data_IF_113665515357
#
_entry.id   IF_113665515357
#
_cell.length_a   1.000
_cell.length_b   1.000
_cell.length_c   1.000
_cell.angle_alpha   90.00
_cell.angle_beta   90.00
_cell.angle_gamma   90.00
#
_symmetry.space_group_name_H-M   'P 1'
#
loop_
_entity.id
_entity.type
_entity.pdbx_description
1 polymer ?
#
# COMPACT_ATOMS: atom_id res chain seq x y z
N UNK A 1 7.75 -6.89 11.53
CA UNK A 1 6.15 -7.93 11.97
C UNK A 1 5.13 -7.91 13.66
N UNK A 2 5.57 -8.62 13.93
CA UNK A 2 5.03 -9.00 15.02
C UNK A 2 4.39 -8.16 15.54
N UNK A 3 5.22 -6.62 15.84
CA UNK A 3 5.26 -5.69 16.79
C UNK A 3 3.50 -5.07 16.08
N UNK A 4 3.87 -4.99 14.58
CA UNK A 4 2.08 -4.39 14.20
C UNK A 4 1.13 -5.84 14.44
N UNK A 5 1.04 -7.37 14.19
CA UNK A 5 0.02 -7.99 14.65
C UNK A 5 -0.37 -7.62 15.82
N UNK A 6 0.23 -7.70 16.71
CA UNK A 6 -0.23 -7.29 18.31
C UNK A 6 -1.04 -6.29 18.36
N UNK A 7 -0.92 -5.29 17.14
CA UNK A 7 -2.15 -4.15 17.39
C UNK A 7 -3.33 -4.15 15.93
N UNK A 8 -2.85 -4.91 15.33
CA UNK A 8 -4.18 -4.73 13.74
C UNK A 8 -4.21 -6.34 14.04
N UNK A 9 -3.74 -7.12 14.74
CA UNK A 9 -4.09 -8.68 14.72
C UNK A 9 -3.48 -9.50 13.59
N UNK A 10 -3.78 -9.11 12.84
CA UNK A 10 -2.58 -9.23 11.35
C UNK A 10 -2.03 -8.42 10.39
N UNK A 11 -0.84 -8.59 9.46
CA UNK A 11 -0.55 -7.99 8.55
C UNK A 11 -1.02 -8.50 7.18
N UNK A 12 -1.12 -7.96 6.04
CA UNK A 12 -1.76 -7.92 4.60
C UNK A 12 -0.25 -7.36 3.51
N UNK A 13 0.08 -8.33 3.07
CA UNK A 13 1.28 -8.18 2.17
C UNK A 13 0.83 -8.25 0.33
N UNK A 14 1.18 -7.26 -0.69
CA UNK A 14 1.00 -7.60 -1.78
C UNK A 14 2.30 -8.01 -2.35
N UNK A 15 2.43 -9.33 -3.05
CA UNK A 15 3.61 -9.26 -3.74
C UNK A 15 3.06 -9.39 -5.34
N UNK A 16 3.59 -8.26 -5.87
CA UNK A 16 3.41 -7.93 -7.80
C UNK A 16 3.67 -6.64 -8.29
N UNK A 17 3.15 -6.13 -8.74
CA UNK A 17 3.78 -4.31 -9.19
C UNK A 17 4.23 -4.90 -10.57
N UNK A 18 4.92 -4.47 -11.29
CA UNK A 18 5.27 -4.11 -12.81
C UNK A 18 6.09 -5.73 -13.43
N UNK A 19 6.42 -5.89 -11.67
CA UNK A 19 7.44 -7.62 -11.93
C UNK A 19 6.57 -8.69 -12.41
N UNK A 20 5.21 -8.47 -11.98
CA UNK A 20 4.09 -9.50 -11.80
C UNK A 20 4.10 -10.43 -13.33
N UNK A 21 3.50 -9.07 -14.05
CA UNK A 21 3.35 -9.48 -15.57
C UNK A 21 4.00 -10.30 -16.31
N UNK A 22 5.12 -10.80 -16.04
CA UNK A 22 6.18 -11.57 -16.52
C UNK A 22 6.62 -12.58 -15.74
N UNK A 23 5.83 -12.99 -14.53
CA UNK A 23 6.39 -13.86 -13.70
C UNK A 23 6.53 -15.08 -14.17
N UNK A 24 7.23 -16.18 -13.95
CA UNK A 24 7.19 -17.50 -13.84
C UNK A 24 7.17 -18.33 -12.80
N UNK A 25 6.46 -19.13 -12.23
CA UNK A 25 6.81 -20.02 -11.16
C UNK A 25 7.41 -21.39 -11.62
N UNK A 26 8.22 -21.99 -10.90
CA UNK A 26 9.16 -22.82 -11.57
C UNK A 26 9.54 -23.65 -10.07
N UNK A 27 9.76 -25.36 -10.38
CA UNK A 27 10.43 -25.56 -8.61
C UNK A 27 11.44 -25.56 -8.34
N UNK A 28 12.64 -25.18 -9.15
CA UNK A 28 13.97 -24.35 -8.80
C UNK A 28 14.39 -23.27 -9.83
N UNK A 29 14.66 -22.79 -9.09
CA UNK A 29 15.50 -21.78 -10.19
C UNK A 29 16.71 -22.23 -10.48
N UNK A 30 17.32 -21.65 -11.34
CA UNK A 30 18.98 -22.43 -12.39
C UNK A 30 19.81 -21.84 -11.19
N UNK A 31 19.89 -20.98 -10.38
CA UNK A 31 20.72 -20.43 -9.73
C UNK A 31 20.39 -21.00 -8.42
N UNK A 32 19.21 -21.86 -8.50
CA UNK A 32 18.77 -22.04 -6.73
C UNK A 32 19.01 -21.35 -5.72
N UNK A 33 18.46 -19.82 -6.08
CA UNK A 33 18.07 -19.22 -5.70
C UNK A 33 16.32 -19.04 -5.42
N UNK A 34 15.39 -17.90 -4.64
CA UNK A 34 14.28 -18.15 -4.70
C UNK A 34 13.49 -17.40 -5.78
N UNK A 35 14.54 -16.61 -6.26
CA UNK A 35 14.36 -15.59 -7.46
C UNK A 35 15.67 -14.99 -8.00
N UNK A 36 14.86 -14.94 -9.45
CA UNK A 36 16.09 -14.46 -10.52
C UNK A 36 15.48 -13.83 -11.66
N UNK A 37 16.15 -12.61 -12.06
CA UNK A 37 15.57 -12.13 -13.42
C UNK A 37 15.83 -12.79 -14.48
N UNK A 38 15.42 -13.22 -15.28
CA UNK A 38 16.01 -13.79 -16.93
C UNK A 38 16.13 -12.62 -17.45
N UNK A 39 17.74 -12.69 -17.51
CA UNK A 39 18.41 -11.53 -18.35
C UNK A 39 18.85 -12.05 -19.56
N UNK A 40 18.48 -13.39 -20.14
CA UNK A 40 18.23 -13.70 -21.57
C UNK A 40 18.06 -13.29 -22.35
N UNK A 41 16.39 -12.68 -22.11
CA UNK A 41 14.97 -12.54 -22.85
C UNK A 41 14.47 -11.48 -22.98
N UNK A 42 14.52 -10.74 -23.93
CA UNK A 42 14.83 -9.07 -24.31
C UNK A 42 14.15 -7.94 -23.69
N UNK A 43 14.80 -6.87 -23.54
CA UNK A 43 14.66 -5.76 -22.30
C UNK A 43 13.24 -4.75 -22.72
N UNK A 44 12.79 -5.26 -21.80
CA UNK A 44 11.24 -3.91 -22.28
C UNK A 44 11.24 -2.43 -22.06
N UNK A 45 10.89 -1.60 -21.92
CA UNK A 45 10.81 -0.20 -21.10
C UNK A 45 11.18 0.24 -20.09
N UNK A 46 10.71 -0.79 -19.31
CA UNK A 46 11.20 -0.68 -17.78
C UNK A 46 12.69 -1.37 -16.88
N UNK A 47 13.28 -2.54 -18.01
CA UNK A 47 14.12 -3.31 -18.44
C UNK A 47 13.84 -4.57 -16.83
N UNK A 48 12.65 -4.53 -16.94
CA UNK A 48 12.36 -6.45 -15.56
C UNK A 48 12.11 -6.93 -16.70
N UNK A 49 13.23 -7.65 -16.79
CA UNK A 49 13.66 -9.46 -17.61
C UNK A 49 11.99 -10.46 -16.92
N UNK A 50 12.18 -11.04 -17.25
CA UNK A 50 10.88 -12.16 -16.84
C UNK A 50 11.27 -12.50 -15.36
N UNK A 51 10.88 -12.52 -14.75
CA UNK A 51 11.27 -13.04 -13.05
C UNK A 51 11.09 -14.44 -12.78
N UNK A 52 11.85 -14.99 -12.77
CA UNK A 52 11.65 -16.67 -12.13
C UNK A 52 11.29 -16.81 -10.38
N UNK A 53 10.34 -17.47 -9.97
CA UNK A 53 10.27 -17.79 -8.81
C UNK A 53 10.05 -18.69 -8.59
N UNK A 54 10.77 -19.50 -8.03
CA UNK A 54 10.97 -20.80 -7.14
C UNK A 54 9.42 -20.96 -6.50
N UNK A 55 9.27 -22.20 -6.50
CA UNK A 55 7.92 -22.66 -5.61
C UNK A 55 8.29 -22.26 -3.99
N UNK A 56 9.78 -22.85 -3.53
CA UNK A 56 10.03 -22.21 -2.06
C UNK A 56 9.82 -21.30 -1.58
N UNK A 57 9.73 -20.42 -2.51
CA UNK A 57 9.09 -19.06 -2.10
C UNK A 57 7.68 -18.55 -1.43
N UNK A 58 7.00 -20.02 -1.90
CA UNK A 58 5.05 -19.76 -1.58
C UNK A 58 5.23 -20.84 -0.25
N UNK A 59 6.32 -21.57 -0.02
CA UNK A 59 6.59 -22.45 1.40
C UNK A 59 7.17 -21.44 2.69
N UNK A 60 8.22 -20.81 2.20
CA UNK A 60 8.71 -19.67 2.82
C UNK A 60 7.81 -18.57 3.49
N UNK A 61 6.82 -18.25 2.35
CA UNK A 61 5.41 -17.26 3.05
C UNK A 61 4.81 -17.76 3.55
N UNK A 62 4.64 -19.45 3.73
CA UNK A 62 3.11 -20.10 4.25
C UNK A 62 4.20 -20.01 5.86
N UNK A 63 5.59 -20.49 5.72
CA UNK A 63 6.09 -20.54 7.56
C UNK A 63 5.95 -19.05 7.81
N UNK A 64 6.35 -17.98 7.09
CA UNK A 64 5.96 -16.91 8.16
C UNK A 64 4.64 -16.66 8.42
N UNK A 65 3.72 -17.02 7.58
CA UNK A 65 2.02 -16.65 8.21
C UNK A 65 1.75 -17.55 9.42
N UNK A 66 2.61 -19.07 9.39
CA UNK A 66 2.21 -19.77 10.62
C UNK A 66 2.97 -19.05 11.62
N UNK A 67 4.59 -18.43 11.57
CA UNK A 67 5.06 -17.56 12.89
C UNK A 67 4.76 -17.10 13.15
N UNK A 68 3.71 -15.72 12.50
CA UNK A 68 3.60 -14.26 12.14
C UNK A 68 2.53 -14.11 11.62
N UNK A 69 1.32 -13.66 12.04
CA UNK A 69 -0.12 -13.81 11.16
C UNK A 69 0.06 -12.75 9.94
N UNK A 70 0.77 -13.14 9.08
CA UNK A 70 0.65 -12.20 7.41
C UNK A 70 -0.03 -13.15 6.68
N UNK A 71 -0.43 -12.57 6.08
CA UNK A 71 -1.81 -12.82 4.85
C UNK A 71 -1.00 -12.28 3.47
N UNK A 72 -1.69 -12.90 2.58
CA UNK A 72 -0.65 -12.68 1.08
C UNK A 72 -1.61 -12.21 0.04
N UNK A 73 -1.49 -10.83 -0.64
CA UNK A 73 -2.14 -11.22 -1.95
C UNK A 73 -1.14 -10.96 -3.19
N UNK A 74 -1.60 -12.28 -4.55
CA UNK A 74 -0.12 -12.27 -5.29
C UNK A 74 -0.83 -11.63 -6.55
N UNK A 75 -0.09 -11.42 -6.90
CA UNK A 75 0.04 -10.85 -8.63
C UNK A 75 -0.22 -11.75 -9.76
N UNK A 76 -0.86 -12.27 -10.27
CA UNK A 76 -0.87 -13.67 -11.49
C UNK A 76 -0.23 -12.26 -13.09
N UNK A 77 0.96 -13.57 -13.46
CA UNK A 77 1.20 -12.78 -14.87
C UNK A 77 -0.40 -12.62 -15.64
N UNK A 78 0.05 -11.79 -16.11
CA UNK A 78 -1.23 -11.00 -17.06
C UNK A 78 -0.33 -10.70 -18.54
N UNK A 79 0.63 -11.04 -18.86
CA UNK A 79 1.34 -10.00 -20.12
C UNK A 79 1.09 -11.02 -21.86
N UNK A 80 0.83 -12.85 -21.19
CA UNK A 80 0.73 -13.54 -22.22
C UNK A 80 -0.97 -13.75 -22.37
N UNK A 81 -2.03 -13.06 -22.83
CA UNK A 81 -3.36 -13.74 -22.62
C UNK A 81 -3.80 -14.56 -23.33
N UNK A 82 -3.03 -15.32 -24.38
CA UNK A 82 -2.97 -16.68 -24.80
C UNK A 82 -3.10 -17.36 -24.35
N UNK A 83 -1.44 -17.32 -23.22
CA UNK A 83 -1.59 -18.49 -22.30
C UNK A 83 -1.02 -18.36 -21.52
N UNK A 84 -2.10 -18.37 -20.62
CA UNK A 84 -2.45 -17.69 -18.88
C UNK A 84 -1.45 -18.84 -18.47
N UNK A 85 -0.46 -18.10 -17.56
CA UNK A 85 0.34 -18.58 -16.42
C UNK A 85 -0.50 -18.48 -15.12
N UNK A 86 -0.91 -20.01 -15.21
CA UNK A 86 -1.81 -19.17 -13.23
C UNK A 86 -1.01 -20.47 -12.55
N UNK A 87 0.13 -21.09 -12.38
CA UNK A 87 0.68 -21.70 -11.38
C UNK A 87 0.74 -21.09 -10.48
N UNK A 88 1.06 -19.68 -10.06
CA UNK A 88 1.07 -18.97 -8.99
C UNK A 88 -0.50 -19.12 -8.36
N UNK A 89 -1.41 -18.83 -9.28
CA UNK A 89 -2.65 -19.02 -8.46
C UNK A 89 -3.22 -20.17 -7.91
N UNK A 90 -2.67 -21.25 -8.90
CA UNK A 90 -3.12 -22.69 -8.37
C UNK A 90 -1.69 -23.20 -7.10
N UNK A 91 -0.87 -23.03 -7.48
CA UNK A 91 0.10 -23.45 -5.98
C UNK A 91 0.07 -22.40 -4.96
N UNK A 92 -0.29 -21.28 -5.06
CA UNK A 92 -0.73 -20.06 -4.50
C UNK A 92 -1.70 -20.65 -3.28
N UNK A 93 -2.79 -21.23 -3.76
CA UNK A 93 -4.12 -21.43 -3.08
C UNK A 93 -4.00 -23.20 -2.64
N UNK A 94 -2.87 -24.12 -3.11
CA UNK A 94 -2.93 -24.91 -2.29
C UNK A 94 -1.65 -24.71 -1.17
N UNK A 95 -0.98 -24.00 -1.17
CA UNK A 95 0.41 -23.64 -0.19
C UNK A 95 0.23 -22.98 0.64
N UNK A 96 -0.65 -21.37 0.26
CA UNK A 96 -0.59 -20.64 1.27
C UNK A 96 -1.60 -20.72 2.28
N UNK A 97 -2.83 -22.00 1.19
CA UNK A 97 -4.54 -21.89 1.96
C UNK A 97 -4.74 -20.73 2.31
N UNK A 98 -5.80 -20.59 3.57
CA UNK A 98 -6.13 -19.39 4.12
C UNK A 98 -5.83 -18.04 4.16
N UNK A 99 -4.68 -18.43 4.13
CA UNK A 99 -3.42 -16.71 4.25
C UNK A 99 -3.17 -16.31 3.03
N UNK A 100 -3.60 -17.03 1.92
CA UNK A 100 -3.73 -16.53 0.48
C UNK A 100 -5.10 -15.35 0.82
N UNK A 101 -5.11 -14.03 0.49
CA UNK A 101 -6.32 -13.19 0.68
C UNK A 101 -7.33 -13.38 -0.58
N UNK A 102 -6.53 -13.04 -1.99
CA UNK A 102 -6.97 -12.66 -2.78
C UNK A 102 -6.04 -12.39 -4.19
N UNK A 103 -6.04 -12.88 -5.20
CA UNK A 103 -4.71 -13.04 -6.50
C UNK A 103 -5.06 -11.38 -7.18
N UNK A 104 -4.37 -10.36 -7.60
CA UNK A 104 -4.40 -9.53 -8.28
C UNK A 104 -4.39 -10.16 -10.23
N UNK A 105 -4.93 -9.77 -10.94
CA UNK A 105 -5.36 -9.79 -12.26
C UNK A 105 -4.86 -8.24 -13.21
N UNK A 106 -3.69 -8.30 -13.46
CA UNK A 106 -3.26 -7.46 -13.95
C UNK A 106 -2.47 -6.41 -13.43
N UNK A 107 -1.30 -5.22 -13.48
CA UNK A 107 -1.10 -4.16 -12.48
C UNK A 107 -0.93 -2.91 -13.98
N UNK A 108 -1.84 -2.11 -13.13
CA UNK A 108 -1.48 -0.80 -13.66
C UNK A 108 -1.91 -1.28 -15.33
N UNK A 109 -3.43 -1.36 -16.08
CA UNK A 109 -3.04 -1.83 -17.05
C UNK A 109 -3.42 -0.89 -17.86
N UNK A 110 -3.94 0.29 -17.64
CA UNK A 110 -4.04 1.57 -18.29
C UNK A 110 -2.63 2.43 -18.58
N UNK A 111 -1.62 1.77 -18.62
CA UNK A 111 -0.38 2.54 -18.79
C UNK A 111 0.28 0.80 -19.64
N UNK A 112 -0.24 0.04 -19.57
CA UNK A 112 0.51 -1.05 -20.91
C UNK A 112 0.26 -0.83 -22.16
N UNK A 113 -0.30 0.54 -22.51
CA UNK A 113 0.25 1.03 -24.21
C UNK A 113 1.52 1.89 -23.79
N UNK A 114 1.68 2.78 -22.94
CA UNK A 114 2.66 3.62 -22.66
C UNK A 114 3.69 3.28 -22.42
N UNK A 115 3.53 1.85 -21.47
CA UNK A 115 5.05 1.03 -21.25
C UNK A 115 5.34 -0.29 -22.66
N UNK A 116 4.78 -0.15 -23.93
CA UNK A 116 4.52 -0.87 -24.74
C UNK A 116 4.46 -2.30 -24.45
N UNK A 117 3.74 -2.99 -23.58
CA UNK A 117 3.37 -4.12 -23.30
C UNK A 117 1.90 -4.13 -24.22
N UNK A 118 1.32 -3.76 -24.30
CA UNK A 118 0.35 -3.56 -25.21
C UNK A 118 0.59 -3.04 -26.65
N UNK A 119 -0.21 -2.84 -27.94
CA UNK A 119 -0.45 -2.37 -28.72
C UNK A 119 -1.04 -0.47 -28.48
N UNK A 120 -0.34 0.40 -29.30
CA UNK A 120 -0.59 1.47 -28.64
C UNK A 120 -2.42 2.14 -28.60
N UNK A 121 -3.10 1.35 -29.10
CA UNK A 121 -4.30 1.30 -29.55
C UNK A 121 -5.02 0.68 -28.18
N UNK A 122 -4.52 0.05 -27.08
CA UNK A 122 -5.05 -0.72 -25.97
C UNK A 122 -5.91 0.37 -25.18
N UNK A 123 -7.00 0.01 -25.11
CA UNK A 123 -8.40 0.41 -24.33
C UNK A 123 -8.67 -0.22 -23.46
N UNK A 124 -10.10 0.73 -22.36
CA UNK A 124 -10.73 -0.51 -21.07
C UNK A 124 -11.50 -1.77 -21.84
N UNK A 125 -11.56 -1.98 -23.29
CA UNK A 125 -12.82 -3.02 -23.74
C UNK A 125 -11.76 -4.38 -23.91
N UNK A 126 -10.59 -3.79 -24.27
CA UNK A 126 -9.47 -4.63 -24.32
C UNK A 126 -8.46 -5.16 -23.32
N UNK A 127 -8.86 -4.49 -22.10
CA UNK A 127 -8.85 -5.27 -20.69
C UNK A 127 -9.58 -6.16 -20.51
N UNK A 128 -11.40 -5.45 -20.79
CA UNK A 128 -12.08 -6.15 -20.49
C UNK A 128 -11.95 -7.69 -20.86
N UNK A 129 -11.81 -7.44 -21.97
CA UNK A 129 -11.57 -8.58 -22.60
C UNK A 129 -10.63 -9.98 -22.42
N UNK A 130 -9.62 -9.52 -22.18
CA UNK A 130 -8.15 -10.01 -21.48
C UNK A 130 -8.86 -10.31 -20.33
N UNK A 131 -9.70 -10.06 -19.51
CA UNK A 131 -9.84 -10.33 -18.01
C UNK A 131 -11.22 -11.26 -18.15
N UNK A 132 -12.57 -11.63 -18.88
CA UNK A 132 -12.93 -12.06 -19.36
C UNK A 132 -12.44 -13.85 -19.69
N UNK A 133 -11.33 -13.57 -20.61
CA UNK A 133 -10.61 -15.05 -21.10
C UNK A 133 -9.82 -15.58 -20.18
N UNK A 134 -9.44 -14.72 -18.88
CA UNK A 134 -8.67 -15.39 -17.65
C UNK A 134 -9.65 -15.75 -16.62
N UNK A 135 -10.93 -15.09 -16.49
CA UNK A 135 -11.86 -15.97 -15.58
C UNK A 135 -12.30 -17.09 -16.75
N UNK A 136 -12.39 -17.03 -17.80
CA UNK A 136 -12.69 -18.51 -18.70
C UNK A 136 -12.01 -19.49 -18.15
N UNK A 137 -10.61 -19.16 -18.66
CA UNK A 137 -9.56 -20.22 -18.32
C UNK A 137 -9.84 -20.58 -16.58
N UNK A 138 -9.79 -19.79 -15.23
CA UNK A 138 -9.78 -20.16 -14.10
C UNK A 138 -11.19 -21.02 -13.71
N UNK A 139 -12.31 -20.95 -14.33
CA UNK A 139 -13.38 -21.49 -14.45
C UNK A 139 -12.90 -22.98 -15.15
N UNK A 140 -12.09 -23.23 -15.23
CA UNK A 140 -11.93 -24.52 -16.41
C UNK A 140 -11.13 -25.33 -15.40
N UNK A 141 -9.76 -24.66 -14.63
CA UNK A 141 -9.13 -25.29 -13.60
C UNK A 141 -9.35 -25.77 -12.42
N UNK A 142 -9.17 -27.35 -12.12
CA UNK A 142 -9.71 -27.74 -10.72
C UNK A 142 -8.80 -27.76 -9.96
N UNK A 143 -7.57 -26.73 -10.34
CA UNK A 143 -6.96 -26.81 -9.39
C UNK A 143 -6.73 -25.48 -9.08
N UNK A 144 -7.44 -24.82 -8.96
CA UNK A 144 -7.94 -23.43 -8.82
C UNK A 144 -9.23 -23.57 -8.09
N UNK A 145 -9.04 -23.60 -6.88
CA UNK A 145 -10.30 -24.17 -6.08
C UNK A 145 -11.09 -22.79 -5.42
N UNK A 146 -10.75 -21.62 -5.00
CA UNK A 146 -11.17 -20.32 -4.84
C UNK A 146 -11.29 -19.50 -6.24
N UNK A 147 -12.20 -19.42 -6.92
CA UNK A 147 -12.60 -18.84 -8.23
C UNK A 147 -13.11 -17.15 -8.11
N UNK A 148 -13.64 -17.28 -7.22
CA UNK A 148 -14.28 -15.84 -6.60
C UNK A 148 -13.03 -14.59 -5.71
N UNK A 149 -11.85 -15.13 -5.99
CA UNK A 149 -10.48 -14.61 -5.59
C UNK A 149 -10.31 -13.83 -6.12
N UNK A 150 -10.42 -13.39 -7.37
CA UNK A 150 -9.99 -12.09 -8.08
C UNK A 150 -9.46 -10.66 -8.00
N UNK A 151 -8.56 -9.77 -8.04
CA UNK A 151 -8.74 -8.52 -7.57
C UNK A 151 -8.29 -7.94 -8.88
N UNK A 152 -8.78 -6.28 -8.79
CA UNK A 152 -8.58 -5.92 -10.30
C UNK A 152 -9.53 -4.38 -10.27
N UNK A 153 -9.40 -3.61 -10.85
CA UNK A 153 -8.52 -3.56 -12.31
C UNK A 153 -7.45 -3.41 -11.90
N UNK A 154 -6.67 -2.49 -10.43
CA UNK A 154 -5.48 -1.90 -10.40
C UNK A 154 -5.20 -1.06 -11.54
N UNK A 155 -5.99 -0.03 -11.70
CA UNK A 155 -5.22 0.95 -12.30
C UNK A 155 -3.86 2.02 -11.52
N UNK A 156 -3.11 2.39 -12.53
CA UNK A 156 -2.31 3.75 -12.04
C UNK A 156 -3.37 4.86 -11.97
N UNK A 157 -4.24 4.92 -12.28
CA UNK A 157 -4.94 6.33 -13.22
C UNK A 157 -3.83 7.32 -13.73
N UNK A 158 -3.91 6.66 -14.37
CA UNK A 158 -2.31 7.25 -15.37
C UNK A 158 -3.52 8.31 -16.84
N UNK A 159 -4.02 6.98 -17.71
CA UNK A 159 -4.60 7.61 -19.34
C UNK A 159 -5.99 7.26 -19.16
N UNK A 160 -6.85 6.07 -17.92
CA UNK A 160 -8.06 5.76 -18.18
C UNK A 160 -8.08 6.47 -16.29
N UNK A 161 -9.63 7.09 -16.27
CA UNK A 161 -9.85 7.18 -15.45
C UNK A 161 -10.99 5.79 -14.50
N UNK A 162 -10.73 5.49 -13.54
CA UNK A 162 -11.71 4.48 -12.85
C UNK A 162 -13.32 4.49 -13.95
N UNK A 163 -13.81 5.18 -13.98
CA UNK A 163 -15.02 5.65 -14.70
C UNK A 163 -14.93 4.77 -15.74
N UNK A 164 -14.14 4.50 -16.76
CA UNK A 164 -13.93 4.64 -18.10
C UNK A 164 -14.22 2.76 -18.08
N UNK A 165 -13.37 2.52 -16.86
CA UNK A 165 -13.84 0.75 -16.55
C UNK A 165 -14.86 0.40 -16.03
N UNK A 166 -15.13 1.00 -15.27
CA UNK A 166 -16.70 1.19 -14.99
C UNK A 166 -18.08 1.27 -15.86
N UNK A 167 -18.05 1.29 -16.76
CA UNK A 167 -19.04 2.24 -17.77
C UNK A 167 -18.91 1.35 -18.90
N UNK A 168 -17.85 0.73 -18.95
CA UNK A 168 -17.85 -1.33 -19.50
C UNK A 168 -18.48 -3.23 -19.21
N UNK A 169 -19.35 -2.22 -18.15
CA UNK A 169 -19.65 -3.16 -17.26
C UNK A 169 -19.24 -3.88 -16.67
N UNK A 170 -17.46 -3.84 -16.16
CA UNK A 170 -16.95 -4.60 -15.62
C UNK A 170 -17.18 -5.39 -14.32
N UNK A 171 -17.93 -4.38 -13.31
CA UNK A 171 -18.35 -5.16 -12.01
C UNK A 171 -19.00 -5.79 -12.27
N UNK A 172 -20.30 -5.33 -12.84
CA UNK A 172 -21.41 -6.56 -13.31
C UNK A 172 -21.26 -7.49 -14.06
N UNK A 173 -20.26 -7.63 -14.58
CA UNK A 173 -19.67 -8.73 -15.45
C UNK A 173 -18.81 -9.79 -14.87
N UNK A 174 -18.01 -9.22 -13.82
CA UNK A 174 -17.27 -10.06 -13.15
C UNK A 174 -17.70 -10.16 -12.01
N UNK A 175 -18.37 -9.55 -11.04
CA UNK A 175 -18.55 -9.47 -9.70
C UNK A 175 -18.38 -10.68 -9.20
N UNK A 176 -19.22 -11.94 -9.76
CA UNK A 176 -18.88 -13.07 -8.55
C UNK A 176 -17.61 -13.31 -8.68
N UNK A 177 -16.06 -12.91 -9.53
CA UNK A 177 -15.16 -13.34 -10.01
C UNK A 177 -14.10 -12.34 -8.66
N UNK A 178 -14.67 -11.41 -8.47
CA UNK A 178 -14.33 -10.56 -8.17
C UNK A 178 -14.17 -10.41 -6.28
N UNK A 179 -12.85 -10.43 -5.88
CA UNK A 179 -12.86 -10.54 -4.46
C UNK A 179 -12.68 -9.09 -4.36
N UNK A 180 -11.79 -8.00 -4.65
CA UNK A 180 -11.67 -6.52 -4.57
C UNK A 180 -11.62 -5.86 -5.70
N UNK A 181 -12.07 -4.83 -5.62
CA UNK A 181 -12.08 -3.34 -6.46
C UNK A 181 -10.46 -2.34 -5.99
N UNK A 182 -9.21 -2.56 -7.23
CA UNK A 182 -8.33 -1.99 -6.50
C UNK A 182 -7.77 -1.04 -7.66
N UNK A 183 -7.15 -0.11 -6.59
CA UNK A 183 -5.90 1.31 -7.90
C UNK A 183 -5.11 1.35 -7.06
N UNK A 184 -4.31 2.02 -7.66
CA UNK A 184 -2.99 2.59 -7.58
C UNK A 184 -2.77 3.59 -7.71
N UNK A 185 -2.00 4.35 -6.83
CA UNK A 185 -2.02 6.35 -7.20
C UNK A 185 -0.84 6.12 -6.04
N UNK A 186 0.18 6.91 -6.69
CA UNK A 186 1.28 8.12 -6.06
C UNK A 186 1.29 9.88 -6.22
N UNK A 187 1.12 10.61 -5.39
CA UNK A 187 1.17 12.01 -5.48
C UNK A 187 1.44 12.53 -6.78
N UNK A 188 3.39 11.62 -6.97
CA UNK A 188 3.75 12.20 -7.70
C UNK A 188 4.66 11.29 -8.07
N UNK A 189 5.84 11.37 -9.11
CA UNK A 189 7.17 10.24 -9.47
C UNK A 189 8.62 11.38 -9.12
N UNK A 190 9.34 10.38 -8.85
CA UNK A 190 10.62 10.54 -9.16
C UNK A 190 11.43 9.75 -10.31
N UNK A 191 10.87 9.28 -11.32
CA UNK A 191 11.24 8.64 -12.32
C UNK A 191 12.56 9.50 -13.39
N UNK A 192 12.53 10.73 -13.26
CA UNK A 192 13.65 11.44 -13.97
C UNK A 192 14.91 11.29 -13.10
N UNK A 193 15.29 11.45 -11.92
CA UNK A 193 16.35 11.01 -11.67
C UNK A 193 16.75 10.10 -11.43
N UNK A 194 15.67 9.12 -11.29
CA UNK A 194 16.43 7.68 -11.18
C UNK A 194 16.56 6.89 -12.84
N UNK A 195 15.97 6.76 -13.59
CA UNK A 195 15.64 6.67 -15.13
C UNK A 195 15.92 7.66 -16.07
N UNK A 196 15.89 8.96 -16.17
CA UNK A 196 16.32 9.67 -17.39
C UNK A 196 14.80 9.90 -17.92
N UNK A 197 13.53 9.15 -17.35
CA UNK A 197 12.47 9.58 -18.20
C UNK A 197 11.67 10.46 -17.39
N UNK A 198 10.43 10.88 -17.63
CA UNK A 198 9.53 12.04 -17.22
C UNK A 198 10.18 13.42 -17.41
N UNK A 199 9.56 14.20 -15.67
CA UNK A 199 9.82 15.20 -15.49
C UNK A 199 10.83 15.78 -14.78
N UNK A 200 11.96 15.98 -14.85
CA UNK A 200 12.86 16.35 -13.69
C UNK A 200 11.86 17.33 -12.17
N UNK A 201 11.94 16.57 -11.45
CA UNK A 201 11.15 17.25 -9.67
C UNK A 201 11.94 17.29 -9.14
N UNK A 202 11.97 18.83 -8.19
CA UNK A 202 13.19 19.27 -7.27
C UNK A 202 12.26 19.27 -5.54
N UNK A 203 13.21 18.09 -4.52
CA UNK A 203 12.45 17.47 -3.47
C UNK A 203 12.31 18.60 -2.55
N UNK A 204 12.91 19.78 -2.97
CA UNK A 204 12.83 20.98 -2.09
C UNK A 204 11.45 21.86 -2.47
N UNK A 205 11.42 21.83 -3.62
CA UNK A 205 9.77 22.49 -4.02
C UNK A 205 8.82 21.78 -3.76
N UNK A 206 8.86 20.59 -4.11
CA UNK A 206 7.96 19.52 -3.73
C UNK A 206 7.20 18.97 -2.28
N UNK A 207 8.30 19.31 -1.36
CA UNK A 207 7.94 18.84 0.29
C UNK A 207 7.04 19.78 0.58
N UNK A 208 6.52 21.08 0.71
CA UNK A 208 5.50 21.72 0.84
C UNK A 208 3.93 21.25 0.55
N UNK A 209 3.85 20.22 -0.84
CA UNK A 209 2.84 19.72 -1.45
C UNK A 209 2.35 18.42 -0.31
N UNK A 210 3.47 17.68 0.72
CA UNK A 210 3.33 16.80 1.64
C UNK A 210 2.80 17.30 3.22
N UNK A 211 3.06 18.39 2.91
CA UNK A 211 3.25 19.02 4.60
C UNK A 211 1.26 19.77 5.13
N UNK A 212 0.65 19.39 4.12
CA UNK A 212 -0.41 19.76 5.01
C UNK A 212 -1.89 19.12 4.79
N UNK A 213 -2.98 19.10 4.83
CA UNK A 213 -3.94 18.24 4.82
C UNK A 213 -4.82 18.27 3.43
N UNK A 214 -4.82 19.14 2.73
CA UNK A 214 -5.81 19.42 2.14
C UNK A 214 -4.28 18.09 0.67
N UNK A 215 -3.44 17.56 0.75
CA UNK A 215 -2.54 16.58 0.23
C UNK A 215 -3.10 15.74 -0.08
N UNK A 216 -4.10 15.18 1.41
CA UNK A 216 -4.54 13.74 1.48
C UNK A 216 -5.94 13.94 0.53
N UNK A 217 -6.55 14.98 0.91
CA UNK A 217 -8.06 15.09 0.13
C UNK A 217 -8.21 15.09 -1.40
N UNK A 218 -7.05 15.62 -2.09
CA UNK A 218 -6.86 16.05 -3.36
C UNK A 218 -6.58 14.46 -4.06
N UNK A 219 -5.83 14.08 -3.55
CA UNK A 219 -5.32 12.55 -3.98
C UNK A 219 -6.43 11.76 -4.15
N UNK A 220 -6.88 11.64 -2.65
CA UNK A 220 -8.10 10.72 -2.79
C UNK A 220 -9.69 11.05 -3.62
N UNK A 221 -9.73 12.38 -3.89
CA UNK A 221 -10.70 13.38 -4.54
C UNK A 221 -11.30 12.15 -5.90
N UNK A 222 -10.49 11.81 -6.81
CA UNK A 222 -10.67 11.40 -7.89
C UNK A 222 -11.55 10.10 -7.66
N UNK A 223 -11.34 9.43 -6.85
CA UNK A 223 -11.87 7.98 -6.35
C UNK A 223 -13.19 8.46 -5.29
N UNK A 224 -13.50 9.23 -4.88
CA UNK A 224 -14.96 9.75 -4.33
C UNK A 224 -16.23 8.68 -5.06
N UNK A 225 -15.97 8.90 -6.18
CA UNK A 225 -17.24 8.11 -7.10
C UNK A 225 -17.51 6.94 -7.05
N UNK A 226 -15.91 6.17 -7.32
CA UNK A 226 -15.25 5.07 -7.14
C UNK A 226 -15.84 3.99 -6.11
N UNK A 227 -15.48 4.76 -4.42
CA UNK A 227 -16.04 4.32 -3.44
C UNK A 227 -17.56 3.80 -3.35
N UNK A 228 -18.36 4.97 -3.97
CA UNK A 228 -19.90 5.18 -3.58
C UNK A 228 -20.34 3.92 -4.55
N UNK A 229 -19.37 3.41 -5.78
CA UNK A 229 -20.02 2.35 -6.72
C UNK A 229 -19.37 1.26 -5.89
N UNK A 230 -18.19 0.79 -5.67
CA UNK A 230 -18.14 -0.31 -5.04
C UNK A 230 -19.23 -0.73 -3.91
N UNK A 231 -19.07 0.07 -2.96
CA UNK A 231 -20.38 0.11 -2.27
C UNK A 231 -21.79 -0.55 -2.70
N UNK A 232 -21.79 0.39 -4.08
CA UNK A 232 -23.29 -0.15 -4.22
C UNK A 232 -23.46 -1.20 -5.08
N UNK A 233 -22.21 -2.14 -5.39
CA UNK A 233 -21.84 -3.26 -6.28
C UNK A 233 -21.28 -4.17 -5.04
N UNK A 234 -21.54 -3.76 -3.53
CA UNK A 234 -20.98 -4.92 -2.41
C UNK A 234 -20.10 -5.39 -2.74
N UNK A 235 -19.20 -4.36 -3.26
CA UNK A 235 -17.53 -4.67 -3.07
C UNK A 235 -16.30 -3.32 -2.06
N UNK A 236 -15.65 -4.04 -1.75
CA UNK A 236 -14.24 -3.34 -1.28
C UNK A 236 -13.37 -2.39 -2.02
N UNK A 237 -13.39 -1.27 -2.02
CA UNK A 237 -11.96 -0.89 -2.87
C UNK A 237 -11.38 -0.45 -2.09
N UNK A 238 -9.76 -0.97 -2.67
CA UNK A 238 -8.35 -0.98 -1.88
C UNK A 238 -7.61 -0.28 -2.95
N UNK A 239 -6.80 1.01 -1.89
CA UNK A 239 -5.33 1.46 -2.58
C UNK A 239 -4.36 0.27 -2.55
N UNK A 240 -4.09 0.08 -3.61
CA UNK A 240 -3.75 -1.55 -3.62
C UNK A 240 -2.25 -1.20 -4.09
N UNK A 241 -1.66 -0.04 -4.41
CA UNK A 241 -0.12 0.36 -4.33
C UNK A 241 -0.36 1.90 -4.06
N UNK A 242 0.39 2.37 -3.40
CA UNK A 242 0.65 3.62 -3.12
C UNK A 242 2.00 3.83 -2.55
N UNK A 243 2.71 5.32 -2.44
CA UNK A 243 3.81 5.66 -1.29
C UNK A 243 3.68 7.31 -1.84
N UNK A 244 4.97 7.79 -0.92
CA UNK A 244 4.85 9.47 -1.45
C UNK A 244 5.10 9.80 -2.63
N UNK A 245 5.86 8.87 -3.32
CA UNK A 245 6.19 9.31 -4.91
C UNK A 245 6.75 7.63 -5.63
N UNK A 246 6.19 7.90 -6.92
CA UNK A 246 6.58 6.33 -7.70
C UNK A 246 8.41 6.17 -7.90
N UNK A 247 8.69 5.48 -7.95
CA UNK A 247 10.23 5.12 -9.27
C UNK A 247 11.11 5.35 -7.89
N UNK A 248 10.67 4.69 -6.41
CA UNK A 248 11.61 5.09 -4.84
C UNK A 248 11.47 6.08 -4.32
N UNK A 249 10.89 6.76 -4.86
CA UNK A 249 10.79 8.21 -3.76
C UNK A 249 11.46 8.83 -3.91
N UNK A 250 11.66 10.44 -3.48
CA UNK A 250 12.88 11.52 -3.26
C UNK A 250 13.50 11.29 -1.74
N UNK A 251 14.70 11.69 -1.88
CA UNK A 251 15.41 11.32 -0.39
C UNK A 251 15.12 12.76 0.15
N UNK A 252 14.99 12.93 1.05
CA UNK A 252 14.56 14.37 1.84
C UNK A 252 12.96 14.52 2.27
N UNK A 253 12.60 13.87 1.45
CA UNK A 253 10.86 13.70 1.66
C UNK A 253 10.26 12.39 1.93
N UNK A 254 10.54 11.13 1.34
CA UNK A 254 10.28 10.06 1.52
C UNK A 254 10.87 9.00 2.81
N UNK A 255 12.14 9.37 3.38
CA UNK A 255 13.09 9.24 4.15
C UNK A 255 12.43 9.88 5.33
N UNK A 256 11.59 10.92 5.77
CA UNK A 256 11.67 12.16 6.33
C UNK A 256 10.43 11.92 7.51
N UNK A 257 10.71 12.03 8.75
CA UNK A 257 9.62 12.43 9.64
C UNK A 257 8.06 12.66 8.93
N UNK A 258 8.08 13.62 8.02
CA UNK A 258 7.15 14.36 7.39
C UNK A 258 6.26 13.09 6.14
N UNK A 259 6.90 12.28 5.85
CA UNK A 259 6.32 10.77 5.18
C UNK A 259 5.48 10.03 6.50
N UNK A 260 6.29 10.04 7.55
CA UNK A 260 4.83 9.59 8.56
C UNK A 260 4.04 10.08 8.93
N UNK A 261 3.60 11.68 9.03
CA UNK A 261 2.79 12.36 9.03
C UNK A 261 1.95 12.44 7.82
N UNK A 262 2.26 12.32 6.94
CA UNK A 262 1.69 12.52 5.40
C UNK A 262 0.79 10.83 5.72
N UNK A 263 2.11 9.67 5.94
CA UNK A 263 1.54 8.60 5.18
C UNK A 263 -0.09 8.17 6.73
N UNK A 264 0.33 8.81 7.27
CA UNK A 264 -1.18 8.39 8.23
C UNK A 264 -2.12 9.38 8.27
N UNK A 265 -1.83 10.62 7.59
CA UNK A 265 -3.24 11.87 7.52
C UNK A 265 -3.97 11.10 6.01
N UNK A 266 -3.05 10.97 5.41
CA UNK A 266 -3.28 10.32 3.98
C UNK A 266 -4.53 8.84 4.02
N UNK A 267 -3.81 7.96 4.74
CA UNK A 267 -4.55 6.52 5.01
C UNK A 267 -5.70 6.82 5.69
N UNK A 268 -5.93 8.05 6.53
CA UNK A 268 -7.13 8.23 7.68
C UNK A 268 -8.35 9.25 6.25
N UNK A 269 -7.54 9.85 5.67
CA UNK A 269 -8.46 10.20 4.42
C UNK A 269 -8.80 9.23 3.42
N UNK A 270 -8.03 7.71 3.36
CA UNK A 270 -8.76 6.97 2.56
C UNK A 270 -9.86 5.85 3.38
N UNK A 271 -9.54 6.15 4.97
CA UNK A 271 -10.49 5.68 5.76
C UNK A 271 -12.41 6.30 5.86
N UNK A 272 -11.88 7.39 5.54
CA UNK A 272 -12.69 8.34 5.91
C UNK A 272 -14.26 8.45 4.34
N UNK A 273 -13.02 8.01 3.35
CA UNK A 273 -13.59 7.61 2.16
C UNK A 273 -14.15 6.59 1.78
N UNK A 274 -14.03 5.21 2.57
CA UNK A 274 -14.45 4.32 2.10
C UNK A 274 -13.67 3.29 1.59
N UNK A 275 -12.57 3.50 1.62
CA UNK A 275 -11.23 2.59 0.91
C UNK A 275 -11.35 1.82 2.27
N UNK A 276 -11.00 0.04 1.96
CA UNK A 276 -10.94 -0.97 3.07
C UNK A 276 -9.90 -1.71 3.15
N UNK A 277 -8.81 -1.24 2.42
CA UNK A 277 -7.03 -1.40 2.44
C UNK A 277 -6.47 -0.30 1.96
N UNK A 278 -5.44 0.38 2.42
CA UNK A 278 -3.94 0.92 1.83
C UNK A 278 -2.78 0.10 1.74
N UNK A 279 -1.85 -0.28 1.00
CA UNK A 279 -0.87 -1.27 0.90
C UNK A 279 0.01 0.12 0.22
N UNK A 280 1.27 0.41 0.91
CA UNK A 280 2.45 1.15 0.82
C UNK A 280 3.20 -0.23 0.21
N UNK A 281 3.86 0.49 -1.06
CA UNK A 281 4.77 -0.24 -1.93
C UNK A 281 5.92 -0.05 -1.30
N UNK A 282 7.03 -1.23 -1.62
CA UNK A 282 7.89 -1.58 -0.12
C UNK A 282 9.61 -2.01 -1.59
N UNK A 283 10.21 -1.39 -2.00
CA UNK A 283 11.06 -1.53 -3.02
C UNK A 283 12.70 -2.28 -2.35
N UNK A 284 13.56 -1.76 -3.18
CA UNK A 284 14.81 -2.46 -3.17
C UNK A 284 15.24 -1.65 -1.83
N UNK A 285 17.01 -2.04 -1.65
CA UNK A 285 17.78 -1.27 -0.74
C UNK A 285 17.88 0.14 -0.76
N UNK A 286 17.78 1.01 -2.34
CA UNK A 286 17.71 1.79 -2.77
C UNK A 286 16.16 2.83 -2.76
N UNK A 287 15.39 2.25 -2.34
CA UNK A 287 14.12 3.10 -1.65
C UNK A 287 14.06 3.73 -1.13
N UNK A 288 13.83 5.26 -1.38
CA UNK A 288 13.29 6.42 0.43
C UNK A 288 11.79 5.75 1.16
N UNK A 289 11.40 5.52 0.40
CA UNK A 289 9.98 5.19 1.32
C UNK A 289 9.96 3.77 1.73
N UNK A 290 10.92 2.77 2.15
CA UNK A 290 10.74 1.96 2.48
C UNK A 290 10.68 1.63 3.97
N UNK A 291 9.48 1.36 4.64
CA UNK A 291 8.91 1.29 6.03
C UNK A 291 10.17 0.21 6.44
N UNK A 292 11.41 -0.48 6.23
CA UNK A 292 12.20 -0.91 6.52
C UNK A 292 13.34 -1.65 5.32
N UNK A 293 14.44 -1.30 5.95
CA UNK A 293 15.70 -1.51 4.83
C UNK A 293 16.60 -3.13 5.67
N UNK A 294 16.64 -3.74 5.15
CA UNK A 294 17.61 -5.41 5.40
C UNK A 294 18.87 -4.49 5.13
N UNK A 295 19.71 -5.38 5.83
CA UNK A 295 21.26 -4.96 5.41
C UNK A 295 21.46 -5.49 4.38
N UNK A 296 22.70 -5.38 3.82
CA UNK A 296 23.38 -5.99 2.67
C UNK A 296 23.22 -7.40 2.93
N UNK A 297 23.44 -7.60 1.64
CA UNK A 297 23.88 -9.39 2.00
C UNK A 297 25.41 -10.05 2.19
N UNK A 298 24.56 -11.12 3.28
CA UNK A 298 25.89 -11.60 3.89
C UNK A 298 26.30 -10.46 5.17
N UNK A 299 25.79 -9.50 5.73
CA UNK A 299 26.32 -8.36 6.59
C UNK A 299 25.09 -8.36 8.00
N UNK A 300 24.13 -9.54 7.49
CA UNK A 300 23.17 -9.83 9.02
C UNK A 300 23.94 -9.83 10.23
N UNK A 301 25.01 -10.50 10.25
CA UNK A 301 26.04 -10.83 11.05
C UNK A 301 26.38 -9.03 12.27
N UNK A 302 26.75 -8.13 11.62
CA UNK A 302 27.30 -6.96 11.75
C UNK A 302 26.23 -5.94 11.77
N UNK A 303 25.56 -6.07 10.74
CA UNK A 303 24.36 -4.78 10.35
C UNK A 303 22.72 -5.28 10.84
N UNK A 304 22.04 -4.29 11.28
CA UNK A 304 20.77 -4.43 11.45
C UNK A 304 20.19 -3.60 10.46
N UNK A 305 18.51 -4.23 10.51
CA UNK A 305 17.58 -3.28 9.72
C UNK A 305 17.05 -2.15 10.07
N UNK A 306 17.01 -1.36 9.24
CA UNK A 306 16.46 0.05 9.50
C UNK A 306 15.35 0.14 9.58
N UNK A 307 14.95 0.95 10.23
CA UNK A 307 12.83 1.47 10.15
C UNK A 307 13.01 3.21 9.52
N UNK A 308 11.94 2.86 8.54
CA UNK A 308 11.84 4.69 8.13
C UNK A 308 10.32 4.64 8.63
N UNK A 309 10.38 5.95 7.63
CA UNK A 309 9.12 6.93 8.32
C UNK A 309 7.51 5.99 8.07
N UNK A 310 7.51 5.16 6.69
CA UNK A 310 6.50 4.50 6.85
C UNK A 310 5.83 3.32 7.22
N UNK A 311 7.14 2.71 8.34
CA UNK A 311 7.11 2.29 9.31
C UNK A 311 6.01 2.33 10.34
N UNK A 312 6.53 3.97 11.02
CA UNK A 312 5.61 4.51 12.20
C UNK A 312 4.43 4.69 11.66
N UNK A 313 4.29 5.02 10.22
CA UNK A 313 3.00 5.42 10.14
C UNK A 313 1.33 3.88 10.04
N UNK A 314 2.37 2.98 9.97
CA UNK A 314 1.58 1.52 10.16
C UNK A 314 1.82 1.32 11.21
N UNK A 315 2.98 1.58 12.46
CA UNK A 315 2.72 1.24 13.40
C UNK A 315 1.41 1.94 14.57
N UNK A 316 1.83 3.30 14.24
CA UNK A 316 0.83 4.47 14.68
C UNK A 316 -1.18 4.16 14.22
N UNK A 317 -1.32 4.09 13.23
CA UNK A 317 -2.21 3.13 12.52
C UNK A 317 -2.96 2.17 13.25
N UNK A 318 -2.28 1.21 13.28
CA UNK A 318 -2.60 -0.32 13.57
C UNK A 318 -2.73 0.26 14.76
N UNK A 319 -2.87 1.10 15.93
CA UNK A 319 -2.96 1.79 17.23
C UNK A 319 -4.45 2.13 16.73
N UNK A 320 -4.57 3.57 15.97
CA UNK A 320 -5.46 4.29 15.59
C UNK A 320 -6.11 3.69 15.32
N UNK A 321 -6.83 2.97 14.26
CA UNK A 321 -7.51 2.04 13.86
C UNK A 321 -8.34 0.93 14.81
N UNK A 322 -7.24 0.51 15.49
CA UNK A 322 -7.07 -0.62 16.20
C UNK A 322 -7.41 -2.18 15.82
N UNK A 323 -7.59 -3.42 16.23
CA UNK A 323 -8.08 -4.62 15.63
C UNK A 323 -9.19 -4.94 15.47
N UNK A 324 -10.40 -4.28 16.00
CA UNK A 324 -11.70 -4.42 15.94
C UNK A 324 -12.03 -4.56 14.26
N UNK A 325 -11.68 -4.43 13.72
CA UNK A 325 -12.45 -4.22 12.03
C UNK A 325 -13.61 -3.24 12.33
N UNK A 326 -14.64 -2.83 12.69
CA UNK A 326 -15.48 -2.24 13.16
C UNK A 326 -15.06 -0.57 13.16
N UNK A 327 -14.11 0.30 12.96
CA UNK A 327 -13.55 1.23 13.02
C UNK A 327 -14.28 2.31 11.91
N UNK A 328 -15.28 3.30 12.63
CA UNK A 328 -15.25 4.60 11.33
C UNK A 328 -14.38 5.65 11.53
N UNK A 329 -14.42 6.50 10.52
CA UNK A 329 -13.05 7.46 10.71
C UNK A 329 -13.96 9.01 10.41
N UNK A 330 -13.59 9.66 10.90
CA UNK A 330 -14.53 11.13 10.67
C UNK A 330 -13.52 12.43 10.31
N UNK A 331 -13.16 12.81 9.44
CA UNK A 331 -12.36 13.94 9.56
C UNK A 331 -12.95 15.28 9.79
N UNK A 332 -12.50 16.18 10.92
CA UNK A 332 -13.24 16.91 11.22
C UNK A 332 -12.95 18.37 10.33
N UNK A 333 -11.99 18.45 9.84
CA UNK A 333 -11.86 19.77 8.32
C UNK A 333 -13.27 19.52 7.87
N UNK A 334 -13.93 18.42 7.54
CA UNK A 334 -15.23 18.53 6.63
C UNK A 334 -16.38 18.79 7.41
N UNK A 335 -16.05 18.91 8.94
CA UNK A 335 -16.97 19.26 9.55
C UNK A 335 -16.51 20.75 10.53
N UNK A 336 -15.24 21.47 10.30
CA UNK A 336 -14.79 22.52 11.17
C UNK A 336 -13.86 23.03 10.23
N UNK A 337 -14.33 24.30 9.19
CA UNK A 337 -13.22 24.91 8.36
C UNK A 337 -12.12 25.92 9.32
N UNK A 338 -12.76 26.56 10.02
CA UNK A 338 -11.90 26.69 11.27
C UNK A 338 -10.54 26.19 11.35
N UNK A 339 -10.08 24.96 11.44
CA UNK A 339 -9.49 24.00 11.64
C UNK A 339 -8.13 24.40 10.81
N UNK A 340 -6.83 24.08 10.86
CA UNK A 340 -5.70 24.74 10.40
C UNK A 340 -5.60 23.63 9.59
N UNK A 341 -5.23 23.70 8.02
CA UNK A 341 -4.98 22.22 7.04
C UNK A 341 -3.41 21.51 7.37
N UNK A 342 -2.92 22.80 8.47
CA UNK A 342 -1.49 22.12 9.21
C UNK A 342 -1.69 21.21 10.24
N UNK A 343 -2.81 21.27 10.44
CA UNK A 343 -3.48 20.52 11.85
C UNK A 343 -4.72 19.77 11.68
N UNK A 344 -4.50 18.84 11.29
CA UNK A 344 -6.24 17.89 10.90
C UNK A 344 -5.80 17.52 12.66
N UNK A 345 -7.62 17.10 12.23
CA UNK A 345 -8.09 16.12 13.49
C UNK A 345 -9.18 14.77 13.00
N UNK A 346 -8.74 13.84 13.65
CA UNK A 346 -9.85 12.96 13.10
C UNK A 346 -10.42 12.37 14.21
N UNK A 347 -11.51 11.67 13.92
CA UNK A 347 -12.01 11.11 15.42
C UNK A 347 -12.51 9.56 14.77
N UNK A 348 -11.65 9.13 15.30
CA UNK A 348 -11.93 7.39 15.39
C UNK A 348 -13.13 6.59 16.39
N UNK A 349 -14.44 6.12 15.52
CA UNK A 349 -15.33 5.42 16.14
C UNK A 349 -15.37 3.92 16.13
N UNK A 350 -15.58 3.28 17.49
CA UNK A 350 -15.93 2.12 17.51
C UNK A 350 -17.30 1.87 17.29
N UNK A 351 -18.10 1.03 16.95
CA UNK A 351 -19.44 0.67 17.23
C UNK A 351 -20.41 2.14 17.58
N UNK A 352 -19.91 2.70 16.91
CA UNK A 352 -20.83 3.94 16.67
C UNK A 352 -20.45 5.01 17.74
N UNK A 353 -19.76 4.84 18.75
CA UNK A 353 -19.13 5.56 19.77
C UNK A 353 -17.33 6.14 19.58
N UNK A 354 -17.34 6.75 20.07
CA UNK A 354 -15.69 8.04 19.77
C UNK A 354 -14.70 6.91 20.66
N UNK A 355 -14.02 6.14 20.41
CA UNK A 355 -12.82 5.61 21.08
C UNK A 355 -11.71 6.15 20.61
N UNK A 356 -11.89 6.98 20.04
CA UNK A 356 -9.91 7.71 19.66
C UNK A 356 -9.95 9.16 18.93
N UNK A 357 -8.72 9.79 19.23
CA UNK A 357 -8.58 11.06 18.32
C UNK A 357 -7.41 11.12 17.72
N UNK A 358 -7.25 11.33 16.61
CA UNK A 358 -5.77 11.71 15.79
C UNK A 358 -5.58 12.73 15.99
N UNK A 359 -4.79 13.59 16.59
CA UNK A 359 -4.19 14.97 16.20
C UNK A 359 -3.16 15.21 15.31
N UNK A 360 -2.64 16.12 14.53
CA UNK A 360 -1.23 16.21 13.87
C UNK A 360 -0.95 17.38 13.56
N UNK A 361 0.28 17.75 13.54
CA UNK A 361 0.64 19.18 13.40
C UNK A 361 2.27 19.05 12.35
N UNK A 362 2.10 19.51 11.14
CA UNK A 362 3.11 19.61 10.07
C UNK A 362 4.26 20.37 10.46
N UNK A 363 3.87 21.37 11.53
CA UNK A 363 4.42 22.86 11.25
C UNK A 363 5.87 22.35 11.88
N UNK A 364 7.06 22.49 11.83
CA UNK A 364 8.51 22.67 12.54
C UNK A 364 8.98 24.14 12.80
N UNK A 365 8.75 23.96 13.93
CA UNK A 365 9.06 25.13 14.91
C UNK A 365 9.75 24.87 16.33
N UNK A 366 10.87 25.33 16.74
CA UNK A 366 11.42 25.03 17.83
C UNK A 366 11.25 25.78 18.46
N UNK A 367 10.37 27.25 18.66
CA UNK A 367 9.89 28.18 19.26
C UNK A 367 9.08 27.61 20.70
N UNK A 368 8.58 26.55 19.63
CA UNK A 368 6.63 26.40 20.78
C UNK A 368 6.07 27.02 20.22
N UNK A 369 5.67 28.14 19.38
CA UNK A 369 4.98 28.90 19.27
C UNK A 369 3.75 28.27 18.20
N UNK A 370 4.07 26.96 17.36
CA UNK A 370 3.24 26.72 16.54
C UNK A 370 2.73 25.05 17.27
N UNK A 371 2.58 24.96 18.84
CA UNK A 371 2.49 24.09 19.50
C UNK A 371 0.66 24.43 19.53
N UNK A 372 -0.07 23.26 19.50
CA UNK A 372 -1.53 23.51 19.54
C UNK A 372 -1.88 22.99 20.85
N UNK A 373 -3.01 23.51 20.89
CA UNK A 373 -3.69 23.14 22.70
C UNK A 373 -5.35 23.19 21.83
N UNK A 374 -5.60 21.59 22.18
CA UNK A 374 -6.36 21.22 21.78
C UNK A 374 -7.44 20.58 22.73
N UNK A 375 -8.81 21.54 22.80
CA UNK A 375 -10.22 20.78 23.53
C UNK A 375 -10.81 20.69 23.06
N UNK A 376 -11.55 19.52 23.84
CA UNK A 376 -12.77 18.33 22.70
C UNK A 376 -14.05 17.83 24.13
N UNK A 377 -14.69 17.97 23.49
CA UNK A 377 -15.98 17.65 24.12
C UNK A 377 -16.57 16.24 23.85
N UNK A 378 -17.16 15.15 24.26
CA UNK A 378 -17.93 14.28 23.42
C UNK A 378 -19.31 13.78 24.07
N UNK A 379 -20.27 14.47 23.34
CA UNK A 379 -21.51 14.69 23.13
C UNK A 379 -21.90 15.80 24.11
N UNK A 380 -23.07 16.32 25.08
CA UNK A 380 -23.18 17.84 25.24
C UNK A 380 -23.20 18.68 24.44
N UNK A 381 -22.97 20.10 25.00
CA UNK A 381 -23.00 21.03 23.97
C UNK A 381 -24.19 21.19 22.93
N UNK A 382 -23.64 22.08 21.83
CA UNK A 382 -24.25 21.80 20.47
C UNK A 382 -24.66 20.37 20.18
N UNK A 383 -24.37 19.68 20.42
CA UNK A 383 -24.80 18.03 19.98
C UNK A 383 -26.51 17.79 20.60
N UNK A 384 -26.82 18.00 21.32
CA UNK A 384 -28.00 17.75 21.83
C UNK A 384 -27.94 16.15 22.81
N UNK A 385 -26.58 15.67 22.47
CA UNK A 385 -26.02 14.17 22.96
C UNK A 385 -25.97 14.42 24.70
N UNK A 386 -26.21 13.04 25.63
CA UNK A 386 -25.72 13.11 27.01
C UNK A 386 -24.54 13.87 26.96
N UNK A 387 -23.38 14.14 27.71
CA UNK A 387 -22.45 14.27 28.31
C UNK A 387 -21.62 12.78 28.31
N UNK A 388 -20.33 12.37 27.38
CA UNK A 388 -19.89 11.54 27.42
C UNK A 388 -17.86 11.69 27.65
N UNK A 389 -17.91 13.08 27.70
CA UNK A 389 -16.40 13.48 27.61
C UNK A 389 -15.93 12.78 29.07
N UNK A 390 -14.70 12.20 28.69
CA UNK A 390 -13.69 11.24 29.94
C UNK A 390 -13.36 12.35 30.95
N UNK A 391 -13.10 12.15 32.04
CA UNK A 391 -12.47 13.30 32.60
C UNK A 391 -11.14 12.65 32.47
N UNK A 392 -10.28 11.36 32.26
CA UNK A 392 -8.79 11.28 31.68
C UNK A 392 -8.63 10.78 30.33
N UNK A 393 -7.33 11.00 29.52
CA UNK A 393 -7.40 10.23 28.26
C UNK A 393 -5.88 10.00 28.39
N UNK A 394 -5.37 9.08 27.96
CA UNK A 394 -4.24 8.33 27.66
C UNK A 394 -3.94 8.99 26.33
N UNK A 395 -2.46 9.46 26.40
CA UNK A 395 -1.96 10.29 25.56
C UNK A 395 -0.52 9.81 24.76
N UNK A 396 -0.46 9.77 23.64
CA UNK A 396 0.78 8.69 22.59
C UNK A 396 0.99 9.83 21.99
N UNK A 397 2.65 10.01 21.66
CA UNK A 397 3.06 10.99 20.35
C UNK A 397 3.86 10.32 19.56
N UNK A 398 4.01 10.55 18.36
CA UNK A 398 5.28 10.23 17.17
C UNK A 398 5.44 12.02 17.35
N UNK A 399 7.01 12.00 17.26
CA UNK A 399 7.47 12.64 17.88
C UNK A 399 9.11 12.98 16.52
N UNK A 400 9.27 14.22 16.31
CA UNK A 400 10.74 13.97 16.16
C UNK A 400 11.39 16.07 16.10
N UNK A 401 12.53 16.46 16.18
CA UNK A 401 12.38 17.46 16.05
C UNK A 401 12.62 18.36 15.21
N UNK A 402 12.42 17.83 13.09
CA UNK A 402 11.61 18.43 12.48
C UNK A 402 10.91 17.69 11.45
N UNK A 403 10.34 17.85 10.31
CA UNK A 403 9.60 17.15 9.46
C UNK A 403 10.27 16.70 8.42
N UNK A 404 11.82 17.34 8.52
CA UNK A 404 12.79 16.84 7.41
C UNK A 404 13.54 16.17 8.39
N UNK A 405 13.68 15.65 9.37
CA UNK A 405 14.07 14.61 10.23
C UNK A 405 14.21 13.32 9.91
N UNK A 406 15.45 12.45 8.98
CA UNK A 406 15.73 11.25 9.04
C UNK A 406 15.54 10.23 10.32
N UNK A 407 15.54 9.37 10.65
CA UNK A 407 15.56 8.20 11.79
C UNK A 407 15.65 9.25 13.19
N UNK A 408 15.40 8.70 14.28
CA UNK A 408 15.47 8.50 15.40
C UNK A 408 13.97 9.33 15.78
N UNK A 409 13.00 8.62 15.34
CA UNK A 409 11.72 9.10 15.36
C UNK A 409 10.75 8.30 17.02
N UNK A 410 10.03 8.81 17.64
CA UNK A 410 9.19 8.63 18.88
C UNK A 410 7.96 8.04 18.45
N UNK A 411 8.02 7.20 19.02
CA UNK A 411 6.25 6.46 19.08
C UNK A 411 5.92 6.21 20.89
N UNK A 412 5.35 7.05 21.38
CA UNK A 412 5.34 6.49 22.94
C UNK A 412 6.44 6.88 23.71
N UNK A 413 7.37 7.92 23.05
CA UNK A 413 8.87 8.05 24.07
C UNK A 413 9.84 6.87 23.44
N UNK A 414 9.27 6.04 22.67
CA UNK A 414 10.43 4.57 22.11
C UNK A 414 10.55 5.45 21.17
N UNK A 415 12.09 5.12 20.65
CA UNK A 415 12.78 5.08 19.41
C UNK A 415 12.81 3.55 18.77
N UNK A 416 12.24 2.92 17.74
CA UNK A 416 11.98 1.94 17.46
C UNK A 416 13.60 1.41 16.47
N UNK A 417 14.00 -0.03 16.90
CA UNK A 417 15.07 -0.43 16.45
C UNK A 417 14.45 -1.72 16.08
N UNK A 418 15.31 -2.52 15.07
CA UNK A 418 15.52 -3.85 15.51
C UNK A 418 16.14 -4.55 16.63
N UNK A 419 16.04 -5.75 17.28
CA UNK A 419 16.86 -6.12 17.82
C UNK A 419 17.73 -7.13 17.19
N UNK A 420 19.28 -7.19 17.40
CA UNK A 420 19.97 -8.10 16.96
C UNK A 420 19.62 -9.72 16.99
N UNK A 421 19.58 -10.74 15.46
CA UNK A 421 19.10 -11.62 15.15
C UNK A 421 19.81 -12.32 14.25
N UNK A 422 21.15 -13.20 14.99
CA UNK A 422 21.98 -13.22 13.95
C UNK A 422 21.13 -14.29 13.28
N UNK A 423 20.75 -14.03 11.90
CA UNK A 423 20.19 -15.32 10.90
C UNK A 423 21.57 -15.66 10.00
N UNK A 424 22.05 -16.20 9.73
CA UNK A 424 22.80 -17.26 9.00
C UNK A 424 21.66 -17.51 7.82
N UNK A 425 22.21 -17.18 6.28
CA UNK A 425 21.67 -17.75 5.15
C UNK A 425 20.81 -17.41 4.13
N UNK A 426 20.12 -15.78 4.78
CA UNK A 426 19.22 -15.13 3.94
C UNK A 426 19.53 -14.44 2.88
N UNK A 427 19.63 -14.71 1.59
CA UNK A 427 20.36 -13.41 0.78
C UNK A 427 19.00 -12.49 0.64
N UNK A 428 18.79 -10.94 1.05
CA UNK A 428 18.09 -10.12 0.58
C UNK A 428 18.50 -9.27 -0.53
N UNK A 429 19.70 -9.07 -1.05
CA UNK A 429 20.15 -8.31 -1.98
C UNK A 429 19.26 -7.95 -3.36
N UNK A 430 18.01 -8.73 -3.48
CA UNK A 430 16.71 -9.00 -4.70
C UNK A 430 15.44 -7.96 -4.48
N UNK A 431 15.47 -7.08 -3.54
CA UNK A 431 14.39 -6.62 -3.31
C UNK A 431 14.47 -5.37 -4.36
N UNK A 432 15.59 -5.33 -5.30
CA UNK A 432 15.38 -4.26 -6.51
C UNK A 432 13.98 -4.72 -8.01
N UNK A 433 13.15 -3.86 -7.10
CA UNK A 433 11.82 -3.73 -8.19
C UNK A 433 12.22 -2.36 -8.63
N UNK A 434 12.25 -2.76 -9.62
CA UNK A 434 12.73 -1.85 -10.62
C UNK A 434 11.90 -2.59 -12.10
#
# INVERSE_FOLDING_TARGET
MANLVKRSGRVNIRVGGNTQETAVLVDRTPSGRLLEKDRGVGIGTTRSPPLIVSKDLLYMMRNISEFVNVRWLLGIPFNDTKHWRLDIASEGQRILGDYLIALQAGNEPDLYAQHKKRPPNYNVHDYFNEFKSLIQTIEQMDSIQNKQSLIGPSLATGRWHPEDVWNTGYVDAFGDSLAYLAMEHYPTDNCFEQFGVGTPRNAQTELPSYLNHTAGIDLIAIYLNSTRYAQQKGKKLLMFETNTAACGGFGGISDSFGAALWGLDYVLQMAYSNFSMALFHIGGQQVYYNPFTAPPTNQSYYDQWTVGPIYYAALVMAETLGPSNVSQVMDMWHVDKTISVFNPAYIIYENGAPARIALFNYVSDPSGKSDINVVFSLGGGKTGQPNATPSTVKVKYLRANTITQKGNFTWAGQVRRFMKLSVVGLDWSFLDFW
#
